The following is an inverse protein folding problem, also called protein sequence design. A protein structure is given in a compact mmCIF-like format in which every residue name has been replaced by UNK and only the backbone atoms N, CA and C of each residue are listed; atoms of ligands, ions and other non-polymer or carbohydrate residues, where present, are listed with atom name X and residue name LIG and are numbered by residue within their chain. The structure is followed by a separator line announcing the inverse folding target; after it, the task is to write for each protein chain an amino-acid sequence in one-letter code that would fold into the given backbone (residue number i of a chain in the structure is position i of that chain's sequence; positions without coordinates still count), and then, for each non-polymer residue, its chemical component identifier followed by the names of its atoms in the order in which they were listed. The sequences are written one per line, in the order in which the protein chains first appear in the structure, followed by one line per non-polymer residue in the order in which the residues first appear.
data_IF_950355317393
#
_entry.id   IF_950355317393
#
_cell.length_a   1.000
_cell.length_b   1.000
_cell.length_c   1.000
_cell.angle_alpha   90.00
_cell.angle_beta   90.00
_cell.angle_gamma   90.00
#
_symmetry.space_group_name_H-M   'P 1'
#
loop_
_entity.id
_entity.type
_entity.pdbx_description
1 polymer ?
#
# COMPACT_ATOMS: atom_id res chain seq x y z
N UNK A 1 6.64 -12.15 -5.84
CA UNK A 1 7.67 -11.05 -6.90
C UNK A 1 6.39 -10.59 -7.42
N UNK A 2 6.04 -9.19 -8.06
CA UNK A 2 5.58 -8.40 -8.27
C UNK A 2 6.36 -8.43 -9.93
N UNK A 3 5.70 -8.44 -10.86
CA UNK A 3 6.44 -7.79 -12.42
C UNK A 3 5.58 -7.19 -13.09
N UNK A 4 5.94 -6.40 -13.91
CA UNK A 4 5.24 -5.36 -14.99
C UNK A 4 6.32 -5.46 -16.24
N UNK A 5 5.07 -6.43 -17.15
CA UNK A 5 5.81 -6.38 -18.78
C UNK A 5 5.35 -5.41 -19.57
N UNK A 6 5.40 -4.80 -19.87
CA UNK A 6 5.43 -3.76 -21.22
C UNK A 6 4.27 -3.19 -21.53
N UNK A 7 3.97 -2.91 -19.23
CA UNK A 7 2.85 -2.02 -19.53
C UNK A 7 2.30 -1.13 -19.77
N UNK A 8 1.23 -0.78 -20.63
CA UNK A 8 0.57 1.01 -20.38
C UNK A 8 -0.41 0.97 -19.95
N UNK A 9 -0.80 2.03 -19.45
CA UNK A 9 -2.29 2.48 -19.38
C UNK A 9 -2.60 4.09 -20.13
N UNK A 10 -3.60 4.36 -20.38
CA UNK A 10 -4.13 5.43 -21.35
C UNK A 10 -5.26 6.19 -20.77
N UNK A 11 -5.27 7.19 -20.38
CA UNK A 11 -6.71 7.59 -19.70
C UNK A 11 -6.92 8.94 -21.26
N UNK A 12 -8.05 8.41 -21.96
CA UNK A 12 -8.01 9.30 -23.11
C UNK A 12 -7.01 9.45 -24.03
N UNK A 13 -6.39 10.57 -24.49
CA UNK A 13 -5.24 10.67 -25.35
C UNK A 13 -3.84 10.60 -24.77
N UNK A 14 -3.96 10.44 -23.14
CA UNK A 14 -2.62 11.02 -22.28
C UNK A 14 -2.46 9.38 -21.75
N UNK A 15 -1.38 9.28 -22.21
CA UNK A 15 -0.42 7.67 -21.24
C UNK A 15 -0.22 8.43 -20.19
N UNK A 16 -0.99 7.65 -19.16
CA UNK A 16 0.02 7.07 -17.18
C UNK A 16 1.04 6.48 -17.40
N UNK A 17 0.79 5.17 -18.29
CA UNK A 17 2.35 4.52 -18.62
C UNK A 17 2.17 3.96 -19.58
N UNK A 18 3.76 3.88 -20.07
CA UNK A 18 4.21 3.77 -21.10
C UNK A 18 5.03 2.45 -20.90
N UNK A 19 5.07 1.17 -21.94
CA UNK A 19 5.99 0.45 -21.89
C UNK A 19 6.67 -0.35 -20.73
N UNK A 20 6.15 0.25 -19.18
CA UNK A 20 6.68 -0.03 -17.83
C UNK A 20 7.33 -1.22 -17.80
N UNK A 21 8.07 -1.35 -17.63
CA UNK A 21 8.74 -2.66 -16.88
C UNK A 21 9.33 -2.31 -15.53
N UNK A 22 9.08 -3.20 -15.13
CA UNK A 22 9.12 -3.09 -13.36
C UNK A 22 9.37 -4.53 -12.63
N UNK A 23 10.18 -4.73 -11.68
CA UNK A 23 10.16 -6.32 -11.05
C UNK A 23 10.42 -5.82 -9.36
N UNK A 24 9.63 -6.33 -8.37
CA UNK A 24 9.57 -6.02 -7.19
C UNK A 24 9.79 -7.39 -6.56
N UNK A 25 10.93 -8.34 -5.88
CA UNK A 25 11.05 -9.44 -5.69
C UNK A 25 10.15 -9.40 -3.99
N UNK A 26 10.39 -10.72 -3.63
CA UNK A 26 9.35 -11.39 -3.00
C UNK A 26 10.43 -10.68 -1.45
N UNK A 27 9.70 -9.92 -0.27
CA UNK A 27 10.24 -9.22 0.98
C UNK A 27 11.37 -8.30 0.69
N UNK A 28 11.19 -7.64 -0.83
CA UNK A 28 11.82 -6.31 -0.92
C UNK A 28 10.84 -5.13 -0.80
N UNK A 29 11.38 -4.62 0.19
CA UNK A 29 11.16 -3.08 0.34
C UNK A 29 11.59 -1.72 -0.98
N UNK A 30 10.93 -1.24 -1.35
CA UNK A 30 11.16 -0.30 -2.81
C UNK A 30 10.08 0.67 -2.10
N UNK A 31 10.92 2.28 -2.80
CA UNK A 31 10.63 3.23 -2.91
C UNK A 31 9.82 3.66 -4.56
N UNK A 32 8.67 3.80 -4.72
CA UNK A 32 8.25 4.32 -6.10
C UNK A 32 8.12 5.90 -6.10
N UNK A 33 9.43 6.46 -6.54
CA UNK A 33 9.35 8.48 -6.77
C UNK A 33 8.88 8.89 -7.97
N UNK A 34 9.08 10.12 -8.48
CA UNK A 34 8.81 10.70 -9.48
C UNK A 34 8.00 11.85 -9.00
N UNK A 35 7.99 12.97 -10.27
CA UNK A 35 6.87 14.12 -9.93
C UNK A 35 5.78 13.87 -9.57
N UNK A 36 4.66 14.57 -9.71
CA UNK A 36 3.16 14.73 -9.44
C UNK A 36 2.94 14.19 -11.27
N UNK A 37 2.09 13.23 -11.69
CA UNK A 37 1.38 12.66 -12.54
C UNK A 37 2.61 11.60 -13.53
N UNK A 38 3.71 11.26 -12.72
CA UNK A 38 4.66 10.33 -13.20
C UNK A 38 3.94 9.29 -13.22
N UNK A 39 2.81 8.66 -12.62
CA UNK A 39 2.33 7.42 -12.97
C UNK A 39 2.51 6.17 -11.91
N UNK A 40 2.94 6.83 -10.45
CA UNK A 40 2.93 6.17 -9.35
C UNK A 40 1.74 5.79 -8.86
N UNK A 41 0.79 6.35 -8.42
CA UNK A 41 -0.59 6.21 -8.33
C UNK A 41 -1.27 4.90 -9.19
N UNK A 42 -1.33 5.49 -10.67
CA UNK A 42 -1.30 4.35 -11.12
C UNK A 42 -0.82 3.19 -11.51
N UNK A 43 0.47 2.76 -10.90
CA UNK A 43 0.58 1.39 -10.52
C UNK A 43 0.43 0.65 -9.94
N UNK A 44 -0.12 1.70 -8.64
CA UNK A 44 -0.53 0.86 -6.86
C UNK A 44 -2.22 0.78 -7.69
N UNK A 45 -2.89 1.66 -8.54
CA UNK A 45 -4.08 1.19 -8.55
C UNK A 45 -4.12 -0.36 -9.58
N UNK A 46 -3.00 -0.24 -10.92
CA UNK A 46 -3.10 -1.74 -11.46
C UNK A 46 -2.77 -2.96 -10.37
N UNK A 47 -1.98 -2.64 -9.83
CA UNK A 47 -2.21 -3.86 -8.82
C UNK A 47 -2.92 -3.79 -7.84
N UNK A 48 -3.65 -3.39 -7.39
CA UNK A 48 -4.98 -3.61 -6.55
C UNK A 48 -6.36 -3.94 -7.61
N UNK A 49 -6.07 -3.69 -8.89
CA UNK A 49 -7.21 -4.03 -10.07
C UNK A 49 -8.06 -3.14 -9.95
N UNK A 50 -7.71 -2.16 -9.37
CA UNK A 50 -8.60 -0.94 -9.07
C UNK A 50 -9.22 -0.44 -10.46
N UNK A 51 -8.00 -0.47 -11.08
CA UNK A 51 -8.34 0.15 -12.90
C UNK A 51 -7.23 -1.50 -13.50
N UNK A 52 -7.44 -1.58 -14.96
CA UNK A 52 -6.77 -2.51 -15.86
C UNK A 52 -5.29 -1.92 -16.88
N UNK A 53 -4.35 -2.35 -17.20
CA UNK A 53 -3.91 -1.83 -18.11
C UNK A 53 -4.05 -1.67 -19.54
N UNK A 54 -4.23 -0.98 -20.32
CA UNK A 54 -4.59 -1.10 -22.08
C UNK A 54 -3.19 -2.03 -22.53
N UNK A 55 -2.54 -2.29 -22.05
CA UNK A 55 -1.59 -3.08 -23.03
C UNK A 55 -0.25 -4.10 -21.85
N UNK A 56 0.11 -4.79 -22.26
CA UNK A 56 0.88 -5.22 -21.68
C UNK A 56 0.35 -6.41 -20.49
N UNK A 57 1.80 -7.05 -19.43
CA UNK A 57 1.08 -8.33 -18.76
C UNK A 57 1.24 -7.98 -17.34
N UNK A 58 0.50 -7.88 -16.01
CA UNK A 58 1.03 -7.83 -14.72
C UNK A 58 0.89 -9.16 -14.28
N UNK A 59 2.22 -9.67 -13.47
CA UNK A 59 2.26 -10.88 -13.00
C UNK A 59 2.72 -10.60 -11.18
N UNK A 60 1.53 -11.44 -10.22
CA UNK A 60 2.13 -11.50 -8.85
C UNK A 60 1.85 -13.28 -8.55
N UNK A 61 3.12 -13.37 -8.10
CA UNK A 61 3.74 -14.67 -7.76
C UNK A 61 3.94 -15.47 -8.98
N UNK A 62 3.72 -15.23 -9.91
CA UNK A 62 3.80 -16.03 -11.36
C UNK A 62 2.30 -15.65 -11.79
N UNK A 63 1.41 -15.48 -10.90
CA UNK A 63 -0.41 -15.37 -11.39
C UNK A 63 -0.54 -14.15 -12.32
N UNK A 64 -0.82 -14.61 -13.46
CA UNK A 64 -1.25 -13.33 -14.33
C UNK A 64 -2.84 -12.57 -13.87
N UNK A 65 -2.46 -11.60 -13.37
CA UNK A 65 -3.64 -10.82 -12.48
C UNK A 65 -3.93 -9.64 -13.59
N UNK A 66 -3.65 -9.79 -14.78
CA UNK A 66 -4.63 -8.65 -15.82
C UNK A 66 -5.78 -9.49 -16.27
N UNK A 67 -6.16 -10.39 -16.27
CA UNK A 67 -7.29 -11.42 -16.39
C UNK A 67 -8.23 -12.10 -15.68
N UNK A 68 -8.04 -11.41 -14.05
CA UNK A 68 -8.74 -11.87 -13.41
C UNK A 68 -10.08 -11.10 -13.38
N UNK A 69 -11.09 -11.91 -12.86
CA UNK A 69 -12.14 -11.28 -13.07
C UNK A 69 -13.33 -11.98 -11.72
N UNK A 70 -14.68 -11.36 -11.38
CA UNK A 70 -15.34 -11.73 -10.77
C UNK A 70 -14.56 -11.60 -9.12
N UNK A 71 -15.37 -13.03 -8.73
CA UNK A 71 -14.95 -13.28 -7.15
C UNK A 71 -13.19 -13.72 -6.79
N UNK A 72 -12.35 -14.11 -7.92
CA UNK A 72 -11.28 -13.75 -8.06
C UNK A 72 -10.43 -12.89 -7.58
N UNK A 73 -10.47 -11.32 -8.16
CA UNK A 73 -10.18 -9.95 -8.03
C UNK A 73 -10.46 -9.96 -6.00
N UNK A 74 -11.77 -10.53 -5.57
CA UNK A 74 -11.38 -10.35 -4.01
C UNK A 74 -10.75 -11.02 -4.00
N UNK A 75 -10.51 -12.58 -4.30
CA UNK A 75 -8.95 -13.26 -3.39
C UNK A 75 -8.29 -12.64 -3.50
N UNK A 76 -7.55 -12.45 -4.71
CA UNK A 76 -6.81 -11.55 -4.82
C UNK A 76 -6.37 -10.16 -4.28
N UNK A 77 -6.92 -9.32 -3.95
CA UNK A 77 -7.09 -8.19 -2.72
C UNK A 77 -6.85 -8.20 -1.97
N UNK A 78 -7.72 -9.84 -1.16
CA UNK A 78 -7.17 -9.90 0.12
C UNK A 78 -5.57 -10.27 0.27
N UNK A 79 -4.70 -10.63 -0.48
CA UNK A 79 -2.99 -10.70 -0.29
C UNK A 79 -2.20 -9.50 -0.12
N UNK A 80 -3.33 -8.13 -0.12
CA UNK A 80 -2.67 -6.56 0.22
C UNK A 80 -2.85 -5.88 0.66
N UNK A 81 -2.61 -5.14 1.69
CA UNK A 81 -2.88 -4.04 2.32
C UNK A 81 -2.51 -3.17 1.55
N UNK A 82 -3.38 -1.80 1.90
CA UNK A 82 -3.03 -0.78 1.25
C UNK A 82 -3.56 0.36 2.00
N UNK A 83 -3.01 1.36 2.40
CA UNK A 83 -2.70 2.41 2.64
C UNK A 83 -2.56 3.56 1.67
N UNK A 84 -3.50 4.69 2.18
CA UNK A 84 -3.66 5.98 1.44
C UNK A 84 -3.82 7.06 1.89
N UNK A 85 -3.03 8.00 1.03
CA UNK A 85 -3.29 9.53 1.59
C UNK A 85 -4.13 10.09 2.41
N UNK A 86 -5.26 10.00 1.90
CA UNK A 86 -6.54 10.28 2.64
C UNK A 86 -7.33 9.28 3.53
N UNK A 87 -6.44 8.64 4.33
CA UNK A 87 -6.52 7.47 5.10
C UNK A 87 -7.92 6.67 4.78
N UNK A 88 -8.90 6.62 4.22
CA UNK A 88 -10.04 6.26 3.64
C UNK A 88 -10.79 5.64 5.06
N UNK A 89 -10.50 5.75 6.28
CA UNK A 89 -11.20 5.86 7.40
C UNK A 89 -12.86 6.03 7.16
N UNK A 90 -13.88 5.40 8.21
CA UNK A 90 -15.40 4.77 8.08
C UNK A 90 -15.70 6.05 9.51
N UNK A 91 -15.68 7.32 9.31
CA UNK A 91 -15.95 8.20 10.29
C UNK A 91 -17.46 7.96 10.77
N UNK A 92 -18.72 6.85 10.64
CA UNK A 92 -19.61 6.43 10.97
C UNK A 92 -19.26 5.08 11.75
N UNK A 93 -18.27 4.59 11.46
CA UNK A 93 -17.69 3.36 12.86
C UNK A 93 -16.57 3.57 13.85
N UNK A 94 -16.03 2.89 14.85
CA UNK A 94 -15.24 2.99 15.71
C UNK A 94 -13.85 3.05 15.07
N UNK A 95 -12.63 3.00 16.01
CA UNK A 95 -11.23 2.71 15.50
C UNK A 95 -11.15 1.17 15.18
N UNK A 96 -12.28 0.27 16.02
CA UNK A 96 -11.97 -1.09 16.31
C UNK A 96 -12.29 -1.38 14.89
N UNK A 97 -13.75 -1.13 14.53
CA UNK A 97 -14.37 -1.80 13.26
C UNK A 97 -13.81 -1.18 11.56
N UNK A 98 -13.53 0.09 11.71
CA UNK A 98 -12.20 0.48 11.00
C UNK A 98 -11.06 -0.70 10.55
N UNK A 99 -10.60 -1.37 11.47
CA UNK A 99 -9.41 -1.96 11.60
C UNK A 99 -10.04 -3.56 11.34
N UNK A 100 -11.36 -4.06 11.70
CA UNK A 100 -11.82 -5.58 12.12
C UNK A 100 -12.17 -5.27 10.22
N UNK A 101 -12.76 -4.45 9.82
CA UNK A 101 -13.13 -4.60 8.35
C UNK A 101 -12.75 -5.60 7.04
N UNK A 102 -11.37 -5.80 7.35
CA UNK A 102 -10.94 -6.57 6.32
C UNK A 102 -11.21 -8.09 6.83
N UNK A 103 -10.96 -8.36 8.15
CA UNK A 103 -11.63 -9.63 8.65
C UNK A 103 -12.94 -10.16 8.53
N UNK A 104 -13.78 -9.12 8.50
CA UNK A 104 -14.83 -9.36 8.49
C UNK A 104 -15.37 -10.09 7.08
N UNK A 105 -14.74 -9.54 6.03
CA UNK A 105 -15.38 -9.44 4.95
C UNK A 105 -14.28 -10.96 4.17
N UNK A 106 -13.27 -11.22 4.91
CA UNK A 106 -12.97 -12.38 5.10
C UNK A 106 -13.70 -13.93 5.74
N UNK A 107 -14.34 -13.01 6.50
CA UNK A 107 -15.15 -14.49 7.55
C UNK A 107 -14.58 -14.99 8.42
N UNK A 108 -13.62 -14.00 8.89
CA UNK A 108 -12.88 -14.50 10.74
C UNK A 108 -13.96 -14.28 11.76
N UNK A 109 -13.87 -15.23 12.56
CA UNK A 109 -15.01 -15.34 13.92
C UNK A 109 -14.95 -13.91 14.26
N UNK A 110 -15.87 -13.28 15.40
CA UNK A 110 -15.80 -12.47 15.97
C UNK A 110 -14.85 -12.75 17.08
N UNK A 111 -14.42 -13.73 17.65
CA UNK A 111 -13.55 -14.10 18.85
C UNK A 111 -11.79 -13.54 18.31
N UNK A 112 -12.02 -14.13 17.09
CA UNK A 112 -10.29 -13.85 16.12
C UNK A 112 -9.96 -12.25 15.78
N UNK A 113 -11.33 -11.45 15.26
CA UNK A 113 -11.07 -10.58 14.83
C UNK A 113 -10.89 -9.27 16.32
N UNK A 114 -11.53 -9.77 17.21
CA UNK A 114 -11.10 -8.74 18.59
C UNK A 114 -9.35 -9.13 18.28
N UNK A 115 -9.49 -9.93 18.86
CA UNK A 115 -7.74 -10.37 19.14
C UNK A 115 -7.11 -10.01 18.03
N UNK A 116 -6.90 -9.95 16.79
CA UNK A 116 -6.34 -9.73 15.42
C UNK A 116 -6.12 -8.13 15.57
N UNK A 117 -7.62 -7.33 15.64
CA UNK A 117 -7.64 -6.44 15.69
C UNK A 117 -7.29 -5.24 16.83
N UNK A 118 -6.68 -6.39 18.19
CA UNK A 118 -6.38 -5.21 19.08
C UNK A 118 -5.10 -5.48 19.06
N UNK A 119 -4.04 -7.02 18.64
CA UNK A 119 -2.70 -7.07 18.28
C UNK A 119 -2.31 -6.21 17.00
N UNK A 120 -2.99 -5.48 16.50
CA UNK A 120 -2.65 -4.61 15.20
C UNK A 120 -2.64 -3.04 15.53
N UNK A 121 -3.20 -3.12 16.90
CA UNK A 121 -4.02 -1.53 16.73
C UNK A 121 -2.63 -1.30 18.38
N UNK A 122 -2.11 -2.12 18.98
CA UNK A 122 -1.01 -2.65 19.77
C UNK A 122 0.38 -2.28 19.18
N UNK A 123 0.70 -2.78 18.01
CA UNK A 123 1.51 -2.45 17.11
C UNK A 123 1.60 -1.17 16.22
N UNK A 124 0.68 -0.69 16.40
CA UNK A 124 0.76 0.82 15.97
C UNK A 124 0.39 1.98 16.98
N UNK A 125 0.62 1.47 18.47
CA UNK A 125 0.44 2.55 19.44
C UNK A 125 -1.00 2.95 19.76
N UNK A 126 -2.01 2.41 19.46
CA UNK A 126 -3.25 3.18 19.30
C UNK A 126 -4.40 1.75 20.57
N UNK A 127 -3.86 1.12 20.99
CA UNK A 127 -4.67 -0.13 21.46
C UNK A 127 -5.52 0.52 22.65
N UNK A 128 -5.07 1.47 23.36
CA UNK A 128 -5.60 2.72 24.00
C UNK A 128 -7.25 3.49 23.56
N UNK A 129 -6.82 3.20 22.25
CA UNK A 129 -8.32 4.02 21.24
C UNK A 129 -9.27 3.22 20.85
N UNK A 130 -8.81 2.00 20.86
CA UNK A 130 -9.92 0.80 20.24
C UNK A 130 -11.81 1.33 19.97
N UNK A 131 -11.83 1.77 20.85
CA UNK A 131 -13.58 2.79 21.13
C UNK A 131 -13.72 3.92 20.55
N UNK A 132 -12.48 4.79 20.05
CA UNK A 132 -12.87 6.33 19.66
C UNK A 132 -13.49 6.24 18.75
N UNK A 133 -13.92 8.04 18.21
CA UNK A 133 -14.32 8.15 17.07
C UNK A 133 -13.12 8.55 16.34
N UNK A 134 -12.81 7.47 14.92
CA UNK A 134 -11.76 7.76 14.18
C UNK A 134 -11.41 9.93 14.12
N UNK A 135 -12.53 10.65 13.84
CA UNK A 135 -12.38 12.18 13.83
C UNK A 135 -11.97 12.75 15.38
N UNK A 136 -11.88 12.11 16.16
CA UNK A 136 -11.46 12.89 17.24
C UNK A 136 -10.17 12.35 17.30
N UNK A 137 -9.03 11.79 16.50
CA UNK A 137 -8.12 11.58 16.56
C UNK A 137 -7.33 12.30 15.56
N UNK A 138 -6.00 12.71 16.07
CA UNK A 138 -4.98 13.29 14.91
C UNK A 138 -4.73 12.71 13.94
N UNK A 139 -3.90 13.76 12.54
CA UNK A 139 -4.22 13.16 11.49
C UNK A 139 -2.70 11.69 11.36
N UNK A 140 -2.31 11.91 12.13
CA UNK A 140 -0.84 11.01 12.62
C UNK A 140 -1.54 9.35 13.34
N UNK A 141 -2.44 9.38 14.17
CA UNK A 141 -3.10 8.48 14.26
C UNK A 141 -4.15 8.05 13.66
N UNK A 142 -5.12 8.73 12.66
CA UNK A 142 -5.97 8.13 11.85
C UNK A 142 -5.08 7.46 10.90
N UNK A 143 -3.54 7.84 10.43
CA UNK A 143 -2.96 7.30 9.26
C UNK A 143 -2.63 5.67 9.76
N UNK A 144 -1.87 5.66 11.85
CA UNK A 144 -1.68 4.47 11.91
C UNK A 144 -3.16 3.36 11.84
N UNK A 145 -4.44 4.02 12.08
CA UNK A 145 -5.71 3.28 12.00
C UNK A 145 -5.41 2.71 10.75
N UNK A 146 -5.30 3.66 9.29
CA UNK A 146 -4.86 3.10 7.94
C UNK A 146 -4.19 1.95 8.29
N UNK A 147 -3.21 1.77 8.75
CA UNK A 147 -1.93 0.96 8.63
C UNK A 147 -2.01 -0.29 9.41
N UNK A 148 -2.77 -0.28 10.58
CA UNK A 148 -3.28 -1.12 11.18
C UNK A 148 -4.22 -1.94 10.53
N UNK A 149 -5.44 -1.35 9.90
CA UNK A 149 -6.52 -1.85 8.84
C UNK A 149 -5.80 -2.78 7.77
N UNK A 150 -4.44 -2.54 7.01
CA UNK A 150 -4.14 -2.75 6.04
C UNK A 150 -3.25 -3.82 6.64
N UNK A 151 -3.01 -3.99 7.87
CA UNK A 151 -1.96 -5.21 8.10
C UNK A 151 -2.71 -6.49 8.83
N UNK A 152 -4.09 -6.21 9.83
CA UNK A 152 -4.62 -6.94 10.27
C UNK A 152 -4.59 -8.36 10.16
N UNK A 153 -5.15 -8.33 8.25
CA UNK A 153 -5.19 -9.15 7.52
C UNK A 153 -3.61 -10.51 7.57
N UNK A 154 -3.01 -9.75 7.88
CA UNK A 154 -1.41 -10.30 8.03
C UNK A 154 -1.21 -10.55 6.38
N UNK A 155 -1.12 -9.28 5.57
CA UNK A 155 -1.19 -9.68 3.37
C UNK A 155 0.68 -10.09 3.20
N UNK A 156 0.03 -10.08 1.98
CA UNK A 156 1.78 -10.38 1.66
C UNK A 156 2.73 -9.51 1.13
N UNK A 157 1.75 -8.64 0.64
CA UNK A 157 2.17 -7.09 -0.23
C UNK A 157 1.40 -5.91 0.60
N UNK A 158 2.49 -5.10 1.21
CA UNK A 158 1.78 -3.57 2.02
C UNK A 158 2.24 -2.57 0.40
N UNK A 159 1.31 -2.07 0.46
CA UNK A 159 1.26 -1.04 -0.69
C UNK A 159 0.61 0.20 -0.28
N UNK A 160 1.65 1.80 -0.35
CA UNK A 160 1.34 2.56 -0.04
C UNK A 160 1.44 3.79 -0.76
N UNK A 161 0.59 4.77 -1.27
CA UNK A 161 0.44 6.11 -1.45
C UNK A 161 0.55 7.10 -0.55
N UNK A 162 1.90 7.99 -0.64
CA UNK A 162 2.19 8.76 0.40
C UNK A 162 1.82 8.96 1.70
N UNK A 163 2.03 7.80 2.05
CA UNK A 163 2.00 7.46 3.06
C UNK A 163 2.13 8.63 4.67
N UNK A 164 3.37 9.23 4.14
CA UNK A 164 3.45 10.42 5.19
C UNK A 164 3.55 11.90 4.96
N UNK A 165 2.79 12.40 3.54
CA UNK A 165 2.37 13.41 2.66
C UNK A 165 1.99 14.60 3.74
N UNK A 166 1.00 14.81 5.07
CA UNK A 166 0.74 15.61 5.47
C UNK A 166 1.53 15.37 7.00
N UNK A 167 2.47 14.66 7.41
CA UNK A 167 2.90 14.28 8.58
C UNK A 167 4.05 15.22 8.93
N UNK A 168 4.54 15.52 10.36
CA UNK A 168 5.57 16.22 10.49
C UNK A 168 6.90 15.14 10.72
N UNK A 169 8.06 15.84 10.32
CA UNK A 169 9.01 14.77 10.00
C UNK A 169 9.52 13.65 10.87
N UNK A 170 9.14 13.77 12.36
CA UNK A 170 9.49 12.73 13.38
C UNK A 170 8.54 11.90 13.20
N UNK A 171 7.17 12.11 13.04
CA UNK A 171 5.78 11.55 12.72
C UNK A 171 5.98 10.37 11.59
N UNK A 172 6.36 11.06 10.22
CA UNK A 172 7.17 10.45 9.20
C UNK A 172 7.86 9.05 9.32
N UNK A 173 9.04 9.66 9.82
CA UNK A 173 10.18 8.61 10.57
C UNK A 173 9.30 7.47 11.40
N UNK A 174 8.47 7.92 12.27
CA UNK A 174 8.10 6.62 13.30
C UNK A 174 6.95 5.93 12.23
N UNK A 175 6.24 6.28 11.17
CA UNK A 175 5.26 5.76 10.47
C UNK A 175 6.14 4.40 9.05
N UNK A 176 7.47 5.59 8.93
CA UNK A 176 8.70 4.20 8.51
C UNK A 176 9.12 3.44 8.42
N UNK A 177 9.14 3.39 9.92
CA UNK A 177 9.91 2.48 10.81
C UNK A 177 8.34 1.36 11.08
N UNK A 178 7.29 1.66 11.11
CA UNK A 178 6.35 0.55 11.39
C UNK A 178 6.39 -0.22 9.97
N UNK A 179 6.73 0.61 8.54
CA UNK A 179 6.76 -0.05 7.13
C UNK A 179 7.89 -1.44 7.04
N UNK A 180 9.09 -1.00 7.92
CA UNK A 180 10.18 -1.32 7.69
C UNK A 180 10.32 -2.91 8.66
N UNK A 181 9.38 -2.50 9.83
CA UNK A 181 8.62 -3.70 10.64
C UNK A 181 8.15 -4.85 10.11
N UNK A 182 6.75 -4.44 9.33
CA UNK A 182 6.45 -5.20 8.66
C UNK A 182 7.30 -6.31 7.35
N UNK A 183 8.10 -5.18 6.27
CA UNK A 183 9.65 -5.91 5.98
C UNK A 183 10.21 -7.10 6.46
N UNK A 184 10.71 -6.81 7.54
CA UNK A 184 11.63 -7.30 8.33
C UNK A 184 11.10 -8.87 8.59
N UNK A 185 9.85 -9.26 8.53
CA UNK A 185 9.17 -10.57 9.14
C UNK A 185 8.28 -10.84 7.43
N UNK A 186 9.23 -10.23 6.39
CA UNK A 186 8.69 -11.23 5.29
C UNK A 186 7.49 -10.32 4.03
N UNK A 187 6.99 -9.14 4.44
CA UNK A 187 6.30 -8.55 4.16
C UNK A 187 6.71 -7.84 2.77
N UNK A 188 6.50 -8.13 1.38
CA UNK A 188 7.08 -7.16 0.41
C UNK A 188 6.10 -5.72 0.31
N UNK A 189 6.86 -4.68 0.33
CA UNK A 189 6.50 -3.15 0.57
C UNK A 189 6.80 -2.68 -0.63
N UNK A 190 5.41 -1.79 -1.17
CA UNK A 190 5.83 -0.78 -2.39
C UNK A 190 5.21 0.58 -1.73
N UNK A 191 6.16 1.43 -1.78
CA UNK A 191 5.60 2.51 -0.99
C UNK A 191 5.22 3.76 -2.39
N UNK A 192 4.60 4.58 -2.57
CA UNK A 192 4.60 5.72 -3.37
C UNK A 192 5.19 6.66 -2.69
N UNK A 193 6.29 7.87 -2.98
CA UNK A 193 6.44 9.00 -2.40
C UNK A 193 7.18 10.00 -3.14
N UNK A 194 7.20 11.44 -2.85
CA UNK A 194 8.04 12.14 -3.53
C UNK A 194 9.19 12.62 -1.95
N UNK A 195 8.90 12.31 -1.16
CA UNK A 195 9.80 12.69 0.17
C UNK A 195 11.47 11.93 0.02
N UNK A 196 11.56 12.68 -0.91
CA UNK A 196 13.58 12.33 -1.09
C UNK A 196 14.57 12.39 0.22
N UNK A 197 14.09 13.00 0.85
CA UNK A 197 14.70 13.44 2.57
C UNK A 197 14.86 12.21 2.96
N UNK A 198 13.36 11.78 2.77
CA UNK A 198 13.28 10.69 3.99
C UNK A 198 13.66 9.54 3.41
N UNK A 199 13.47 9.05 2.14
CA UNK A 199 13.32 7.57 1.37
C UNK A 199 14.60 7.39 1.59
N UNK A 200 16.22 8.25 1.34
CA UNK A 200 17.27 7.83 1.24
C UNK A 200 17.70 8.13 2.22
N UNK A 201 17.39 7.99 3.32
CA UNK A 201 17.94 7.50 4.94
C UNK A 201 17.81 6.23 5.06
N UNK A 202 16.81 5.61 4.66
CA UNK A 202 16.12 4.37 5.17
C UNK A 202 17.20 3.13 3.68
N UNK A 203 17.69 3.75 2.77
CA UNK A 203 18.72 2.77 2.16
C UNK A 203 18.11 1.70 1.65
N UNK A 204 16.64 1.58 1.08
CA UNK A 204 16.15 0.31 0.36
C UNK A 204 15.83 1.31 -0.90
N UNK A 205 15.62 0.34 -2.32
CA UNK A 205 15.49 0.69 -3.52
C UNK A 205 14.54 1.22 -3.82
N UNK A 206 15.27 2.58 -4.61
CA UNK A 206 14.17 3.81 -4.98
C UNK A 206 14.30 3.01 -6.54
N UNK A 207 12.77 3.22 -7.05
CA UNK A 207 12.42 3.16 -8.31
C UNK A 207 11.92 4.25 -8.88
N UNK A 208 12.70 5.78 -9.81
CA UNK A 208 12.07 6.37 -9.93
C UNK A 208 11.36 6.54 -11.44
N UNK A 209 9.88 7.31 -11.47
CA UNK A 209 9.37 7.25 -13.09
C UNK A 209 8.86 8.30 -13.19
N UNK A 210 9.23 8.64 -14.74
CA UNK A 210 8.99 10.05 -15.39
C UNK A 210 8.43 9.66 -16.60
N UNK A 211 7.35 10.52 -16.47
CA UNK A 211 6.32 10.32 -17.60
C UNK A 211 5.69 8.47 -18.27
N UNK A 212 5.54 7.84 -17.00
CA UNK A 212 4.83 6.75 -17.27
C UNK A 212 5.98 5.92 -17.66
N UNK A 213 7.58 5.85 -17.52
CA UNK A 213 8.30 5.00 -17.98
C UNK A 213 9.30 4.64 -16.71
N UNK A 214 9.96 3.77 -16.22
CA UNK A 214 11.03 3.68 -15.18
C UNK A 214 12.53 4.29 -15.86
N UNK A 215 12.79 5.36 -14.95
CA UNK A 215 14.09 6.06 -15.62
C UNK A 215 15.21 5.62 -15.39
N UNK A 216 16.18 4.86 -16.06
CA UNK A 216 17.70 4.07 -16.15
C UNK A 216 18.47 5.19 -14.97
N UNK A 217 18.75 4.36 -14.07
CA UNK A 217 19.40 4.31 -13.01
C UNK A 217 18.97 4.04 -11.70
N UNK A 218 18.45 3.24 -11.32
CA UNK A 218 18.29 2.42 -10.25
C UNK A 218 19.88 1.82 -9.77
N UNK A 219 20.13 2.46 -8.42
CA UNK A 219 21.27 2.42 -7.83
C UNK A 219 20.77 0.83 -7.41
N UNK A 220 21.69 -0.22 -7.97
CA UNK A 220 21.60 -1.91 -7.29
C UNK A 220 21.65 -2.04 -6.08
#
# INVERSE_FOLDING_TARGET
MIEFDRVSRRYGDKYALRNLNLAIDQGEMAFLTGHSGAGKSTVLKLLLLLDRPSGGEIRVNGDRITRLGGGAVARYRRRFGAVFQDHRLLFDRSVHDNVALPLEIAGFSPRDITRRVRAALDKVGLLGSERADPASLSGGEQQRIGIARAVVARPEFLIADEPTGNLDPQLSSEIMSLFEAFNQVGVTVLIATHDMPLICRLRHRIITLSSGSVVAGDPT
#
